data_IF_987275285179
#
_entry.id   IF_987275285179
#
_cell.length_a   1.000
_cell.length_b   1.000
_cell.length_c   1.000
_cell.angle_alpha   90.00
_cell.angle_beta   90.00
_cell.angle_gamma   90.00
#
_symmetry.space_group_name_H-M   'P 1'
#
loop_
_entity.id
_entity.type
_entity.pdbx_description
1 polymer ?
#
# COMPACT_ATOMS: atom_id res chain seq x y z
N UNK A 1 7.41 -20.20 8.25
CA UNK A 1 8.31 -19.59 9.17
C UNK A 1 7.68 -20.04 10.81
N UNK A 2 6.90 -19.91 11.24
CA UNK A 2 6.45 -19.71 12.65
C UNK A 2 6.97 -21.10 13.40
N UNK A 3 5.48 -22.29 12.50
CA UNK A 3 6.42 -23.16 12.96
C UNK A 3 7.53 -23.89 13.36
N UNK A 4 8.03 -23.53 11.62
CA UNK A 4 9.91 -23.90 11.60
C UNK A 4 10.79 -23.72 12.22
N UNK A 5 10.08 -22.81 12.76
CA UNK A 5 11.35 -22.07 13.43
C UNK A 5 11.13 -21.88 14.69
N UNK A 6 10.09 -22.33 15.46
CA UNK A 6 9.45 -22.76 16.65
C UNK A 6 9.42 -21.31 17.26
N UNK A 7 9.22 -20.43 16.56
CA UNK A 7 9.38 -19.60 17.28
C UNK A 7 8.24 -18.47 17.56
N UNK A 8 8.18 -17.41 18.42
CA UNK A 8 6.89 -16.38 18.21
C UNK A 8 6.60 -15.63 16.98
N UNK A 9 5.50 -15.27 16.39
CA UNK A 9 5.41 -14.31 15.25
C UNK A 9 4.28 -13.36 15.72
N UNK A 10 4.72 -11.92 15.13
CA UNK A 10 4.02 -10.67 15.20
C UNK A 10 3.41 -10.79 13.75
N UNK A 11 2.19 -10.61 13.59
CA UNK A 11 1.51 -10.12 12.61
C UNK A 11 1.64 -8.36 12.22
N UNK A 12 2.07 -7.81 11.85
CA UNK A 12 2.27 -6.44 11.67
C UNK A 12 1.48 -5.64 11.47
N UNK A 13 0.15 -4.56 11.61
CA UNK A 13 -1.09 -3.87 10.67
C UNK A 13 -1.98 -4.60 10.30
N UNK A 14 -2.69 -5.75 11.08
CA UNK A 14 -3.42 -6.79 10.20
C UNK A 14 -4.56 -5.63 9.56
N UNK A 15 -5.10 -6.08 8.38
CA UNK A 15 -6.09 -5.46 8.07
C UNK A 15 -6.35 -6.17 6.50
N UNK A 16 -7.71 -6.01 6.48
CA UNK A 16 -8.32 -6.39 5.08
C UNK A 16 -7.99 -5.44 3.82
N UNK A 17 -6.90 -5.42 3.33
CA UNK A 17 -6.43 -4.11 2.18
C UNK A 17 -7.59 -4.38 0.79
N UNK A 18 -8.04 -3.18 0.46
CA UNK A 18 -8.27 -3.16 -0.51
C UNK A 18 -10.06 -3.96 -0.85
N UNK A 19 -10.90 -2.90 -1.80
CA UNK A 19 -12.53 -3.36 -1.43
C UNK A 19 -12.51 -4.84 -1.92
N UNK A 20 -12.19 -6.14 -2.72
CA UNK A 20 -12.11 -7.04 -3.43
C UNK A 20 -11.95 -7.85 -1.43
N UNK A 21 -11.31 -7.22 -0.78
CA UNK A 21 -10.63 -8.42 0.64
C UNK A 21 -11.29 -7.77 1.72
N UNK A 22 -12.46 -6.86 1.66
CA UNK A 22 -13.08 -6.37 2.52
C UNK A 22 -14.11 -7.60 3.08
N UNK A 23 -14.37 -7.83 4.48
CA UNK A 23 -14.65 -8.26 5.37
C UNK A 23 -13.77 -9.86 5.55
N UNK A 24 -12.69 -9.95 4.74
CA UNK A 24 -12.22 -11.76 5.47
C UNK A 24 -10.95 -11.46 6.30
N UNK A 25 -11.04 -10.47 6.91
CA UNK A 25 -11.38 -10.35 8.91
C UNK A 25 -11.69 -11.32 9.64
N UNK A 26 -12.81 -11.62 9.14
CA UNK A 26 -14.31 -12.44 9.44
C UNK A 26 -13.07 -13.94 9.45
N UNK A 27 -12.50 -13.85 8.50
CA UNK A 27 -11.73 -15.71 8.24
C UNK A 27 -10.56 -15.56 8.80
N UNK A 28 -9.67 -14.79 8.77
CA UNK A 28 -8.46 -14.27 9.12
C UNK A 28 -8.06 -14.45 10.70
N UNK A 29 -9.09 -13.54 11.57
CA UNK A 29 -8.67 -13.26 12.85
C UNK A 29 -9.19 -15.05 13.63
N UNK A 30 -9.83 -16.07 13.37
CA UNK A 30 -10.32 -17.11 13.67
C UNK A 30 -8.94 -17.98 13.16
N UNK A 31 -8.10 -17.92 12.59
CA UNK A 31 -6.96 -18.40 12.04
C UNK A 31 -6.12 -18.30 12.82
N UNK A 32 -5.98 -17.10 13.34
CA UNK A 32 -4.94 -16.43 14.68
C UNK A 32 -5.35 -17.61 15.70
N UNK A 33 -6.37 -16.95 16.09
CA UNK A 33 -6.81 -17.65 17.10
C UNK A 33 -6.97 -19.40 17.49
N UNK A 34 -6.93 -20.23 15.99
CA UNK A 34 -6.97 -21.36 15.99
C UNK A 34 -5.50 -22.02 16.08
N UNK A 35 -4.18 -21.05 15.43
CA UNK A 35 -2.58 -21.12 16.03
C UNK A 35 -2.67 -21.12 17.47
N UNK A 36 -3.17 -20.20 17.84
CA UNK A 36 -2.95 -20.17 19.04
C UNK A 36 -3.30 -21.06 20.31
N UNK A 37 -4.40 -21.54 20.00
CA UNK A 37 -4.86 -22.62 20.50
C UNK A 37 -4.17 -23.89 20.28
N UNK A 38 -3.64 -24.14 19.10
CA UNK A 38 -3.02 -24.81 18.77
C UNK A 38 -1.23 -25.14 19.29
N UNK A 39 -1.09 -23.96 20.67
CA UNK A 39 0.46 -24.11 20.69
C UNK A 39 1.60 -22.97 20.03
N UNK A 40 1.07 -22.35 18.98
CA UNK A 40 2.13 -21.35 18.27
C UNK A 40 1.74 -20.23 19.15
N UNK A 41 2.50 -19.20 19.28
CA UNK A 41 2.44 -18.11 19.40
C UNK A 41 2.09 -16.83 18.59
N UNK A 42 0.90 -16.24 18.39
CA UNK A 42 1.08 -15.79 17.03
C UNK A 42 0.31 -14.43 18.08
N UNK A 43 0.79 -13.18 17.78
CA UNK A 43 0.38 -11.25 17.62
C UNK A 43 0.37 -11.13 16.85
N UNK A 44 -0.23 -9.87 16.96
CA UNK A 44 -1.39 -8.78 15.99
C UNK A 44 -1.46 -7.99 16.53
N UNK A 45 -0.98 -6.87 15.73
CA UNK A 45 -1.28 -5.29 16.11
C UNK A 45 -2.21 -4.58 14.76
N UNK A 46 -2.92 -3.41 15.26
CA UNK A 46 -3.74 -2.82 14.23
C UNK A 46 -3.52 -1.37 14.74
N UNK A 47 -3.88 -0.51 13.82
CA UNK A 47 -4.21 1.30 14.16
C UNK A 47 -5.89 1.59 13.75
N UNK A 48 -6.27 2.34 14.67
CA UNK A 48 -7.75 2.50 14.78
C UNK A 48 -8.00 3.42 13.80
N UNK A 49 -7.62 3.44 12.21
CA UNK A 49 -8.02 4.12 10.94
C UNK A 49 -8.09 3.14 9.83
N UNK A 50 -9.17 3.64 8.98
CA UNK A 50 -9.44 3.41 7.81
C UNK A 50 -8.39 3.54 6.64
N UNK A 51 -7.06 4.17 6.79
CA UNK A 51 -6.44 4.20 5.74
C UNK A 51 -5.03 4.04 6.28
N UNK A 52 -4.03 3.85 5.62
CA UNK A 52 -2.69 3.14 5.64
C UNK A 52 -1.95 4.79 5.53
N UNK A 53 -0.61 4.57 5.61
CA UNK A 53 0.50 5.74 5.37
C UNK A 53 1.49 4.98 5.05
N UNK A 54 2.14 5.31 3.48
CA UNK A 54 3.37 4.84 3.52
C UNK A 54 3.93 6.00 1.92
N UNK A 55 5.05 5.30 1.80
CA UNK A 55 5.46 6.35 0.62
C UNK A 55 4.76 5.98 -0.66
N UNK A 56 4.60 6.56 -1.60
CA UNK A 56 4.16 6.42 -2.83
C UNK A 56 4.89 5.49 -3.58
N UNK A 57 5.97 5.15 -3.99
CA UNK A 57 7.39 4.73 -4.63
C UNK A 57 6.24 2.95 -4.06
N UNK A 58 5.92 2.63 -3.02
CA UNK A 58 5.22 1.23 -2.88
C UNK A 58 4.31 1.21 -3.72
N UNK A 59 3.63 1.75 -4.64
CA UNK A 59 2.55 1.65 -5.52
C UNK A 59 3.18 1.36 -6.88
N UNK A 60 5.04 0.71 -7.03
CA UNK A 60 5.56 0.78 -8.07
C UNK A 60 6.01 -0.47 -7.84
N UNK A 61 5.71 -1.44 -8.83
CA UNK A 61 6.40 -3.15 -8.58
C UNK A 61 7.57 -3.45 -8.18
N UNK A 62 7.58 -4.52 -7.32
CA UNK A 62 9.00 -4.67 -6.47
C UNK A 62 10.14 -4.63 -7.65
N UNK A 63 10.25 -5.14 -8.82
CA UNK A 63 11.50 -5.21 -9.49
C UNK A 63 11.69 -4.14 -10.15
N UNK A 64 11.27 -2.53 -10.18
CA UNK A 64 11.72 -1.48 -10.24
C UNK A 64 12.36 -0.69 -9.26
N UNK A 65 12.19 -1.62 -7.99
CA UNK A 65 13.09 -1.11 -6.61
C UNK A 65 14.63 -1.42 -6.48
N UNK A 66 14.92 -2.59 -7.59
CA UNK A 66 16.15 -2.98 -7.71
C UNK A 66 17.10 -2.27 -7.76
N UNK A 67 18.59 -1.82 -6.84
CA UNK A 67 19.35 -1.38 -7.12
C UNK A 67 18.91 -0.10 -6.34
N UNK A 68 17.91 -0.02 -5.47
CA UNK A 68 17.60 0.98 -4.52
C UNK A 68 16.91 2.38 -5.12
N UNK A 69 16.64 3.52 -4.71
CA UNK A 69 15.98 4.79 -5.10
C UNK A 69 16.53 4.95 -6.10
N UNK A 70 18.44 5.19 -6.05
CA UNK A 70 18.47 5.60 -7.50
C UNK A 70 18.09 5.05 -8.82
N UNK A 71 18.16 4.19 -8.88
CA UNK A 71 18.01 2.85 -10.09
C UNK A 71 16.76 3.39 -10.52
N UNK A 72 15.46 3.25 -9.45
CA UNK A 72 14.55 2.98 -9.65
C UNK A 72 13.80 4.55 -10.18
N UNK A 73 14.52 5.65 -9.74
CA UNK A 73 14.21 6.92 -10.37
C UNK A 73 14.63 7.17 -11.55
N UNK A 74 15.90 6.19 -12.47
CA UNK A 74 16.70 5.98 -13.59
C UNK A 74 15.38 5.25 -14.25
N UNK A 75 15.03 4.59 -13.86
CA UNK A 75 13.67 3.56 -14.89
C UNK A 75 12.64 4.70 -14.76
N UNK A 76 12.21 5.28 -14.21
CA UNK A 76 10.79 6.07 -14.14
C UNK A 76 11.36 7.14 -15.41
N UNK A 77 12.36 7.90 -15.50
CA UNK A 77 12.78 8.51 -16.38
C UNK A 77 12.67 7.89 -18.41
N UNK A 78 13.39 6.46 -18.23
CA UNK A 78 13.64 5.68 -18.96
C UNK A 78 11.66 5.53 -19.56
N UNK A 79 11.70 5.95 -20.83
CA UNK A 79 10.61 5.89 -21.37
C UNK A 79 10.27 3.94 -21.68
N UNK A 80 11.09 3.62 -21.85
CA UNK A 80 10.55 2.14 -22.57
C UNK A 80 10.26 1.12 -20.85
N UNK A 81 11.17 1.65 -19.74
CA UNK A 81 10.84 1.00 -18.74
C UNK A 81 10.06 1.62 -17.78
N UNK A 82 9.35 2.80 -18.10
CA UNK A 82 8.36 3.54 -17.68
C UNK A 82 7.06 3.02 -18.37
N UNK A 83 6.82 2.85 -19.47
CA UNK A 83 5.74 1.92 -20.01
C UNK A 83 5.37 0.56 -19.11
N UNK A 84 6.56 -0.42 -19.10
CA UNK A 84 6.31 -1.25 -18.56
C UNK A 84 6.06 -1.41 -17.34
N UNK A 85 6.43 -0.14 -16.67
CA UNK A 85 6.26 -0.09 -14.72
C UNK A 85 4.79 0.47 -14.97
N UNK A 86 4.22 1.30 -15.84
CA UNK A 86 2.98 2.02 -15.87
C UNK A 86 1.75 1.03 -16.15
N UNK A 87 2.22 0.10 -16.91
CA UNK A 87 1.66 -1.16 -17.69
C UNK A 87 1.44 -2.67 -16.33
N UNK A 88 2.17 -2.46 -15.07
CA UNK A 88 2.49 -3.62 -13.81
C UNK A 88 2.11 -2.84 -12.63
N UNK A 89 1.79 -1.81 -12.68
CA UNK A 89 1.56 -1.11 -11.90
C UNK A 89 -0.65 -1.29 -11.87
N UNK A 90 -0.95 -0.83 -12.67
CA UNK A 90 -2.57 -1.78 -12.92
C UNK A 90 -2.70 -2.87 -13.15
N UNK A 91 -2.16 -4.09 -13.59
CA UNK A 91 -1.93 -5.26 -13.66
C UNK A 91 -1.99 -6.26 -13.22
N UNK A 92 -0.68 -5.70 -11.91
CA UNK A 92 0.75 -6.71 -11.31
C UNK A 92 1.35 -7.17 -12.17
N UNK A 93 2.06 -8.36 -11.85
CA UNK A 93 2.87 -9.33 -12.26
C UNK A 93 2.59 -10.63 -11.38
N UNK A 94 3.13 -11.82 -12.08
CA UNK A 94 3.19 -12.86 -11.38
C UNK A 94 3.42 -13.29 -10.66
N UNK A 95 4.59 -12.81 -9.63
CA UNK A 95 5.15 -12.43 -8.27
C UNK A 95 4.27 -11.30 -7.19
N UNK A 96 3.84 -10.18 -7.90
CA UNK A 96 3.33 -9.14 -7.24
C UNK A 96 2.17 -8.87 -8.10
N UNK A 97 0.63 -9.58 -7.40
CA UNK A 97 -0.47 -9.34 -7.64
C UNK A 97 -1.31 -8.29 -7.84
N UNK A 98 -0.63 -7.45 -7.33
CA UNK A 98 -0.81 -6.27 -6.85
C UNK A 98 -1.97 -6.11 -5.94
N UNK A 99 -2.24 -6.70 -4.86
CA UNK A 99 -3.12 -7.47 -4.07
C UNK A 99 -4.31 -6.14 -4.21
N UNK A 100 -4.26 -4.99 -4.35
CA UNK A 100 -5.39 -4.10 -4.17
C UNK A 100 -5.43 -3.53 -5.58
N UNK A 101 -6.92 -3.05 -6.28
CA UNK A 101 -7.00 -2.41 -7.74
C UNK A 101 -6.88 -1.01 -7.04
N UNK A 102 -5.73 -0.57 -7.76
CA UNK A 102 -5.38 1.09 -7.38
C UNK A 102 -6.59 2.11 -7.59
N UNK A 103 -7.24 2.86 -6.77
CA UNK A 103 -8.60 3.81 -7.02
C UNK A 103 -7.65 5.03 -6.76
N UNK A 104 -7.10 5.98 -7.78
CA UNK A 104 -6.58 7.30 -7.69
C UNK A 104 -7.15 8.30 -6.63
N UNK A 105 -8.56 7.98 -6.34
CA UNK A 105 -9.11 8.91 -5.76
C UNK A 105 -9.24 8.19 -4.17
N UNK A 106 -8.43 7.18 -3.96
CA UNK A 106 -8.59 6.77 -2.44
C UNK A 106 -6.71 6.93 -2.25
N UNK A 107 -6.44 7.45 -2.92
CA UNK A 107 -4.75 7.94 -2.83
C UNK A 107 -4.61 9.57 -2.57
N UNK A 108 -4.63 9.88 -1.44
CA UNK A 108 -4.49 10.85 -1.12
C UNK A 108 -2.57 11.53 -0.75
N UNK A 109 -2.34 12.82 -1.15
CA UNK A 109 -0.61 13.26 -1.23
C UNK A 109 -0.43 13.35 -0.30
N UNK A 110 0.28 12.95 1.04
CA UNK A 110 0.64 13.91 2.76
C UNK A 110 1.64 14.76 2.58
N UNK A 111 2.51 14.28 1.67
CA UNK A 111 3.82 15.18 1.66
C UNK A 111 4.62 14.95 0.07
N UNK A 112 5.31 16.10 0.27
CA UNK A 112 6.22 15.79 -1.13
C UNK A 112 7.54 16.57 -0.85
N UNK A 113 8.53 16.01 -2.28
CA UNK A 113 9.82 16.32 -2.11
C UNK A 113 10.22 17.41 -2.27
N UNK A 114 9.57 18.28 -3.15
CA UNK A 114 9.90 19.55 -3.36
C UNK A 114 8.85 20.55 -3.48
N UNK A 115 9.22 21.74 -3.44
CA UNK A 115 7.96 22.95 -3.45
C UNK A 115 7.19 23.48 -4.07
N UNK A 116 7.41 22.95 -5.51
CA UNK A 116 6.37 23.37 -6.92
C UNK A 116 5.36 22.37 -6.63
N UNK A 117 5.53 21.50 -6.06
CA UNK A 117 4.18 20.33 -5.55
C UNK A 117 3.27 20.13 -4.41
N UNK A 118 4.05 21.43 -3.38
CA UNK A 118 3.15 21.64 -2.47
C UNK A 118 1.63 22.18 -2.28
N UNK A 119 1.08 22.41 -3.41
CA UNK A 119 -0.05 22.46 -3.69
C UNK A 119 -0.93 21.24 -3.90
N UNK A 120 -0.26 20.14 -3.69
CA UNK A 120 -1.40 18.85 -4.21
C UNK A 120 -1.00 18.45 -2.99
N UNK A 121 -0.61 18.67 -1.80
CA UNK A 121 -0.84 17.98 -0.45
C UNK A 121 -2.20 17.92 0.13
N UNK A 122 -2.69 17.00 0.57
CA UNK A 122 -3.84 17.06 0.67
C UNK A 122 -5.17 16.60 -0.21
N UNK A 123 -4.40 16.78 -1.30
CA UNK A 123 -5.23 16.18 -2.67
C UNK A 123 -5.34 15.02 -2.93
N UNK A 124 -6.27 14.10 -3.76
CA UNK A 124 -5.71 13.14 -4.30
C UNK A 124 -5.31 12.95 -5.58
N UNK A 125 -4.62 12.04 -5.97
CA UNK A 125 -3.83 11.46 -7.08
C UNK A 125 -5.04 11.93 -8.04
N UNK A 126 -5.99 11.98 -8.14
CA UNK A 126 -6.78 11.97 -9.04
C UNK A 126 -7.43 13.07 -9.35
N UNK A 127 -7.04 14.30 -8.57
CA UNK A 127 -6.85 15.44 -8.87
C UNK A 127 -6.13 16.23 -9.63
N UNK A 128 -4.41 15.75 -9.36
CA UNK A 128 -3.63 15.88 -10.16
C UNK A 128 -3.36 15.39 -11.37
N UNK A 129 -4.09 14.23 -11.59
CA UNK A 129 -4.50 13.51 -13.04
C UNK A 129 -5.42 14.60 -13.76
N UNK A 130 -6.27 14.84 -13.25
CA UNK A 130 -7.21 15.39 -13.93
C UNK A 130 -6.81 17.33 -13.95
N UNK A 131 -6.04 17.81 -13.69
CA UNK A 131 -5.44 19.05 -13.72
C UNK A 131 -4.42 18.84 -14.61
N UNK A 132 -3.83 17.86 -14.75
CA UNK A 132 -2.62 17.32 -15.69
C UNK A 132 -2.96 17.12 -17.17
N UNK A 133 -4.20 16.73 -17.10
CA UNK A 133 -5.04 16.24 -18.38
C UNK A 133 -4.35 14.47 -18.70
N UNK A 134 -3.83 14.02 -17.44
CA UNK A 134 -3.49 12.64 -17.93
C UNK A 134 -4.07 11.44 -17.10
N UNK A 135 -3.46 10.34 -16.69
CA UNK A 135 -4.53 9.35 -16.14
C UNK A 135 -3.76 9.56 -15.22
N UNK A 136 -4.01 8.50 -13.51
CA UNK A 136 -3.73 8.62 -12.24
C UNK A 136 -2.18 7.64 -12.48
N UNK A 137 -1.70 6.91 -13.38
CA UNK A 137 -0.70 6.27 -13.13
C UNK A 137 0.89 7.28 -13.63
N UNK A 138 0.25 8.14 -14.81
CA UNK A 138 0.96 9.03 -15.09
C UNK A 138 1.18 10.38 -13.85
N UNK A 139 0.41 10.70 -13.35
CA UNK A 139 0.54 11.70 -12.35
C UNK A 139 1.41 11.39 -10.80
N UNK A 140 1.02 9.83 -10.92
CA UNK A 140 1.75 8.94 -9.89
C UNK A 140 3.40 9.01 -9.96
N UNK A 141 3.38 8.85 -11.32
CA UNK A 141 5.43 8.72 -11.84
C UNK A 141 5.60 10.12 -11.82
N UNK A 142 4.61 10.98 -12.20
CA UNK A 142 5.73 12.16 -12.21
C UNK A 142 5.69 12.92 -11.01
N UNK A 143 4.55 12.78 -9.92
CA UNK A 143 5.29 13.29 -8.75
C UNK A 143 6.20 12.19 -7.98
N UNK A 144 6.42 10.89 -7.93
CA UNK A 144 7.64 10.68 -8.11
C UNK A 144 8.60 10.94 -8.90
N UNK A 145 9.30 11.35 -9.86
CA UNK A 145 10.15 11.92 -10.18
C UNK A 145 10.23 13.41 -9.76
N UNK A 146 9.30 14.16 -9.90
CA UNK A 146 9.34 15.34 -9.47
C UNK A 146 9.88 15.71 -8.07
N UNK A 147 9.33 14.26 -7.16
CA UNK A 147 9.66 14.52 -6.06
C UNK A 147 10.61 14.12 -5.57
N UNK A 148 12.01 13.26 -6.45
CA UNK A 148 12.99 13.01 -6.64
C UNK A 148 12.51 11.32 -5.31
N UNK A 149 11.65 10.76 -5.83
CA UNK A 149 11.11 9.45 -4.79
C UNK A 149 10.46 9.86 -3.44
N UNK A 150 10.55 10.97 -2.71
CA UNK A 150 10.11 11.50 -1.55
C UNK A 150 8.52 12.08 -1.51
N UNK A 151 7.86 11.28 -2.29
CA UNK A 151 6.52 11.46 -1.71
C UNK A 151 5.62 10.33 -0.84
N UNK A 152 5.10 10.85 -0.01
CA UNK A 152 3.78 10.68 0.78
C UNK A 152 2.52 10.00 0.69
N UNK A 153 1.96 9.53 0.95
CA UNK A 153 0.64 8.95 0.98
C UNK A 153 -0.24 8.58 1.65
N UNK A 154 -1.33 9.07 1.85
CA UNK A 154 -2.03 8.18 2.67
C UNK A 154 -3.74 7.40 1.77
N UNK A 155 -3.26 6.45 2.26
CA UNK A 155 -4.36 5.41 1.22
C UNK A 155 -5.60 4.92 1.90
N UNK A 156 -6.85 5.11 1.70
CA UNK A 156 -8.22 4.67 1.75
C UNK A 156 -8.39 3.47 1.35
N UNK A 157 -7.95 2.43 2.17
CA UNK A 157 -7.69 0.98 1.24
C UNK A 157 -8.54 0.06 2.60
N UNK A 158 -9.11 0.49 3.39
CA UNK A 158 -10.05 -0.42 4.85
C UNK A 158 -11.05 -0.17 4.83
N UNK A 159 -12.23 -0.80 5.03
CA UNK A 159 -13.55 -0.33 5.25
C UNK A 159 -13.81 0.10 6.36
N UNK A 160 -14.98 0.93 6.49
CA UNK A 160 -14.62 1.92 7.77
C UNK A 160 -15.52 1.08 8.99
N UNK A 161 -16.33 0.56 8.46
CA UNK A 161 -17.03 -1.01 9.36
C UNK A 161 -16.09 -1.62 10.26
N UNK A 162 -15.48 -2.35 9.50
CA UNK A 162 -14.23 -3.46 9.49
C UNK A 162 -13.03 -3.31 10.60
N UNK A 163 -12.72 -1.17 10.49
CA UNK A 163 -11.97 -0.92 11.75
C UNK A 163 -12.55 -1.45 13.03
N UNK A 164 -13.70 -1.48 13.55
CA UNK A 164 -14.38 -1.93 14.83
C UNK A 164 -13.95 -3.24 14.83
N UNK A 165 -14.19 -4.57 13.85
CA UNK A 165 -14.35 -5.47 14.40
C UNK A 165 -12.53 -6.44 14.26
N UNK A 166 -11.59 -5.81 13.94
CA UNK A 166 -10.40 -5.90 14.00
C UNK A 166 -10.37 -5.78 15.52
N UNK A 167 -10.52 -4.18 15.62
CA UNK A 167 -10.19 -3.64 17.00
C UNK A 167 -10.55 -4.64 18.45
N UNK A 168 -11.78 -5.22 17.98
CA UNK A 168 -12.70 -5.64 19.08
C UNK A 168 -12.82 -7.04 18.91
N UNK A 169 -11.92 -8.23 17.95
CA UNK A 169 -11.79 -9.01 17.53
C UNK A 169 -10.74 -9.38 18.72
N UNK A 170 -9.04 -8.62 18.76
CA UNK A 170 -8.13 -8.56 19.15
C UNK A 170 -8.85 -8.19 20.65
N UNK A 171 -8.86 -8.83 21.53
CA UNK A 171 -9.49 -9.25 22.77
C UNK A 171 -7.72 -9.54 23.45
N UNK A 172 -6.87 -8.80 23.85
CA UNK A 172 -5.73 -8.88 25.08
C UNK A 172 -5.71 -10.16 26.12
N UNK A 173 -6.31 -11.14 26.11
CA UNK A 173 -6.06 -11.75 26.99
C UNK A 173 -4.63 -12.11 27.63
#
# INVERSE_FOLDING_TARGET
MGREAELPVQISHHKAAGRENWGTTGKTLPMIEAANRNGQRVRVDVYPYHAGSAGMAQLVPPWAHEGGSGALLGRLKDPVQRRRIARDMVRGTDNWPNFFKIEWDDIQIAAVGNRANRKWVGKRVADVARARKCDGVQACIDLLIEGNGRVRMINFIIDEREKCSVFCGIRCR
#
